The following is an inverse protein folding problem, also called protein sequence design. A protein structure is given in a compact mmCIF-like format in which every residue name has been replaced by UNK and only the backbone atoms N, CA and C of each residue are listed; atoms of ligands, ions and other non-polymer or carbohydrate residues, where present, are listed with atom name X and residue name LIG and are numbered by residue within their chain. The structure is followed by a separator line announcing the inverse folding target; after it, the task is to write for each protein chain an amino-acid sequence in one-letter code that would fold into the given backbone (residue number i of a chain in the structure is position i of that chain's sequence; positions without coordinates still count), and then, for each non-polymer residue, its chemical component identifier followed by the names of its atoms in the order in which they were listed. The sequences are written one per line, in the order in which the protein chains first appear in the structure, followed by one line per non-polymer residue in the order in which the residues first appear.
data_IF_410432180704
#
_entry.id   IF_410432180704
#
_cell.length_a   1.000
_cell.length_b   1.000
_cell.length_c   1.000
_cell.angle_alpha   90.00
_cell.angle_beta   90.00
_cell.angle_gamma   90.00
#
_symmetry.space_group_name_H-M   'P 1'
#
loop_
_entity.id
_entity.type
_entity.pdbx_description
1 polymer ?
#
# COMPACT_ATOMS: atom_id res chain seq x y z
N UNK A 1 -8.21 -4.91 0.34
CA UNK A 1 -8.12 -3.97 1.42
C UNK A 1 -6.15 -3.84 2.29
N UNK A 2 -6.42 -2.82 2.90
CA UNK A 2 -5.18 -3.06 3.71
C UNK A 2 -5.28 -3.97 5.01
N UNK A 3 -4.72 -4.61 4.81
CA UNK A 3 -4.51 -5.76 6.11
C UNK A 3 -4.16 -5.46 7.33
N UNK A 4 -2.22 -4.58 7.28
CA UNK A 4 -1.37 -4.71 7.74
C UNK A 4 -0.52 -3.59 8.08
N UNK A 5 -0.18 -3.29 9.48
CA UNK A 5 0.87 -2.79 9.31
C UNK A 5 1.58 -3.24 10.39
N UNK A 6 2.97 -3.02 10.01
CA UNK A 6 4.45 -4.12 10.42
C UNK A 6 4.79 -2.90 11.59
N UNK A 7 4.77 -3.43 12.99
CA UNK A 7 5.36 -2.35 13.98
C UNK A 7 6.34 -2.82 14.43
N UNK A 8 7.45 -3.53 13.63
CA UNK A 8 8.65 -3.77 13.98
C UNK A 8 9.53 -2.74 12.83
N UNK A 9 8.57 -2.36 11.49
CA UNK A 9 8.83 -1.19 10.70
C UNK A 9 8.51 0.35 11.07
N UNK A 10 7.04 0.25 11.41
CA UNK A 10 6.47 2.06 11.51
C UNK A 10 7.22 2.33 12.50
N UNK A 11 7.32 3.45 12.22
CA UNK A 11 7.92 4.73 13.12
C UNK A 11 7.30 5.81 13.47
N UNK A 12 5.35 5.52 13.21
CA UNK A 12 4.22 6.14 13.63
C UNK A 12 4.54 7.76 13.00
N UNK A 13 4.66 7.88 11.80
CA UNK A 13 5.27 9.17 11.31
C UNK A 13 3.80 9.75 10.41
N UNK A 14 2.31 8.92 10.62
CA UNK A 14 1.44 9.21 10.27
C UNK A 14 1.03 9.32 8.77
N UNK A 15 2.11 9.31 7.85
CA UNK A 15 1.55 9.64 6.18
C UNK A 15 0.67 8.93 5.85
N UNK A 16 0.24 8.09 6.28
CA UNK A 16 -0.96 7.10 5.84
C UNK A 16 -1.86 7.77 5.82
N UNK A 17 -1.90 8.14 6.94
CA UNK A 17 -3.57 8.80 7.35
C UNK A 17 -3.61 10.18 6.97
N UNK A 18 -2.58 10.74 6.29
CA UNK A 18 -2.60 11.85 5.24
C UNK A 18 -2.88 11.30 3.32
N UNK A 19 -2.24 10.36 3.36
CA UNK A 19 -2.21 9.93 2.34
C UNK A 19 -3.57 8.46 1.38
N UNK A 20 -4.60 8.16 2.82
CA UNK A 20 -5.68 7.95 2.53
C UNK A 20 -6.88 8.49 1.98
N UNK A 21 -7.64 8.42 0.87
CA UNK A 21 -8.54 8.92 0.42
C UNK A 21 -9.84 9.18 1.18
N UNK A 22 -10.06 8.22 1.32
CA UNK A 22 -11.12 7.24 1.98
C UNK A 22 -11.00 7.32 3.77
N UNK A 23 -10.04 7.94 4.29
CA UNK A 23 -9.75 7.90 5.46
C UNK A 23 -9.54 6.55 6.56
N UNK A 24 -9.52 5.34 5.80
CA UNK A 24 -8.72 4.19 6.86
C UNK A 24 -8.33 4.74 7.91
N UNK A 25 -7.10 5.30 8.16
CA UNK A 25 -6.57 5.28 9.53
C UNK A 25 -6.76 6.17 10.27
N UNK A 26 -6.75 6.14 11.77
CA UNK A 26 -6.69 6.95 12.71
C UNK A 26 -5.03 7.42 13.20
N UNK A 27 -4.55 8.61 13.38
CA UNK A 27 -3.44 8.86 14.21
C UNK A 27 -3.89 8.51 15.58
N UNK A 28 -2.76 7.67 15.92
CA UNK A 28 -2.18 7.21 17.61
C UNK A 28 -1.34 8.27 17.89
N UNK A 29 -1.60 9.12 19.59
CA UNK A 29 -0.71 9.63 20.08
C UNK A 29 0.27 8.91 20.56
N UNK A 30 1.55 9.48 19.99
CA UNK A 30 2.75 8.46 20.36
C UNK A 30 3.15 7.26 19.93
N UNK A 31 2.12 6.53 18.89
CA UNK A 31 2.15 5.45 18.10
C UNK A 31 1.93 4.97 16.89
N UNK A 32 1.73 3.95 16.40
CA UNK A 32 1.32 3.44 15.05
C UNK A 32 0.27 4.23 14.83
N UNK A 33 -0.30 4.20 13.60
CA UNK A 33 -1.75 4.45 13.54
C UNK A 33 -2.52 3.13 13.34
N UNK A 34 -3.50 3.27 13.64
CA UNK A 34 -4.88 2.29 13.93
C UNK A 34 -5.15 1.81 12.40
N UNK A 35 -5.79 0.62 11.98
CA UNK A 35 -6.37 0.57 10.90
C UNK A 35 -8.10 0.96 11.36
N UNK A 36 -8.67 1.65 11.22
CA UNK A 36 -9.99 2.19 11.63
C UNK A 36 -10.95 1.78 11.01
N UNK A 37 -10.82 2.21 9.66
CA UNK A 37 -12.17 1.56 8.94
C UNK A 37 -11.57 0.86 7.76
N UNK A 38 -11.38 -0.60 7.55
CA UNK A 38 -10.43 -1.81 6.72
C UNK A 38 -11.86 -1.38 5.63
N UNK A 39 -12.64 -1.84 5.83
CA UNK A 39 -13.98 -1.94 4.82
C UNK A 39 -14.10 -0.46 4.15
N UNK A 40 -13.51 0.56 4.25
CA UNK A 40 -13.54 1.75 3.00
C UNK A 40 -12.51 1.72 2.35
N UNK A 41 -11.26 0.76 2.51
CA UNK A 41 -10.40 0.60 1.59
C UNK A 41 -10.42 0.29 0.57
N UNK A 42 -10.54 0.99 -0.82
CA UNK A 42 -10.61 1.20 -2.37
C UNK A 42 -8.98 -0.06 -2.90
N UNK A 43 -8.01 -0.18 -2.03
CA UNK A 43 -7.39 -1.13 -2.70
C UNK A 43 -6.84 0.09 -3.15
N UNK A 44 -6.23 0.69 -3.42
CA UNK A 44 -5.33 1.93 -3.97
C UNK A 44 -3.99 1.85 -4.33
N UNK A 45 -3.70 1.41 -2.79
CA UNK A 45 -1.57 1.01 -2.64
C UNK A 45 -1.40 2.48 -2.27
N UNK A 46 -2.16 3.22 -2.25
CA UNK A 46 -1.61 5.04 -1.85
C UNK A 46 -0.44 4.87 -0.92
N UNK A 47 -1.04 4.49 0.58
CA UNK A 47 -0.48 4.44 1.68
C UNK A 47 0.64 3.41 1.69
N UNK A 48 0.52 2.28 1.20
CA UNK A 48 1.76 1.41 0.53
C UNK A 48 3.20 2.21 -0.23
N UNK A 49 2.53 3.40 -1.25
CA UNK A 49 3.19 3.51 -1.83
C UNK A 49 4.02 4.67 -1.24
N UNK A 50 3.42 5.78 -0.17
CA UNK A 50 4.00 6.87 0.42
C UNK A 50 4.93 6.19 1.95
N UNK A 51 4.82 5.17 2.09
CA UNK A 51 5.43 4.63 3.83
C UNK A 51 6.82 4.92 3.16
N UNK A 52 7.79 5.37 4.16
CA UNK A 52 8.97 5.74 4.05
C UNK A 52 9.49 3.95 4.34
N UNK A 53 8.78 3.50 5.43
CA UNK A 53 9.27 2.28 5.77
C UNK A 53 9.70 1.07 5.60
N UNK A 54 8.39 1.22 4.55
CA UNK A 54 7.32 -0.15 3.64
C UNK A 54 7.14 -1.19 4.84
N UNK A 55 6.00 -0.56 5.40
CA UNK A 55 5.87 -0.72 6.90
C UNK A 55 3.91 -1.16 6.60
N UNK A 56 3.65 -1.26 5.10
CA UNK A 56 2.08 -1.73 5.20
C UNK A 56 1.98 -2.83 4.18
N UNK A 57 0.83 -3.36 3.88
CA UNK A 57 0.48 -4.45 3.33
C UNK A 57 -0.81 -4.19 2.74
N UNK A 58 -1.06 -3.83 1.56
CA UNK A 58 -2.88 -3.82 1.21
C UNK A 58 -2.94 -5.16 0.07
N UNK A 59 -3.58 -6.03 0.50
CA UNK A 59 -4.13 -6.70 -0.33
C UNK A 59 -4.79 -6.45 -1.68
N UNK A 60 -4.92 -7.48 -2.66
CA UNK A 60 -5.25 -7.06 -4.16
C UNK A 60 -7.11 -7.10 -4.23
N UNK A 61 -7.72 -7.49 -2.59
CA UNK A 61 -9.24 -7.58 -3.11
C UNK A 61 -9.57 -6.43 -2.35
N UNK A 62 -10.47 -5.89 -2.72
CA UNK A 62 -11.45 -4.42 -2.31
C UNK A 62 -12.29 -4.87 -1.73
N UNK A 63 -12.94 -6.26 -1.92
CA UNK A 63 -14.75 -7.00 -1.23
C UNK A 63 -14.42 -7.72 -0.16
N UNK A 64 -13.28 -8.18 0.22
CA UNK A 64 -12.98 -8.93 1.31
C UNK A 64 -11.84 -9.13 2.14
N UNK A 65 -11.88 -9.34 3.12
CA UNK A 65 -10.65 -9.93 3.66
C UNK A 65 -9.55 -11.00 3.59
N UNK A 66 -8.32 -10.84 3.48
CA UNK A 66 -7.62 -11.91 3.25
C UNK A 66 -7.87 -12.93 4.37
N UNK A 67 -7.81 -13.95 4.22
CA UNK A 67 -7.66 -15.43 5.00
C UNK A 67 -6.21 -15.44 5.57
N UNK A 68 -6.22 -15.93 6.87
CA UNK A 68 -4.23 -15.65 7.83
C UNK A 68 -3.31 -16.70 6.89
N UNK A 69 -3.91 -17.56 6.10
CA UNK A 69 -3.44 -18.97 4.94
C UNK A 69 -2.72 -17.75 4.18
N UNK A 70 -3.73 -16.90 3.64
CA UNK A 70 -3.13 -16.61 2.31
C UNK A 70 -2.06 -15.25 3.26
N UNK A 71 -2.52 -14.86 4.20
CA UNK A 71 -1.63 -13.54 4.86
C UNK A 71 -0.30 -14.42 5.14
N UNK A 72 -0.55 -15.24 5.72
CA UNK A 72 1.59 -16.17 5.74
C UNK A 72 1.87 -15.91 4.65
N UNK A 73 1.45 -16.55 3.61
CA UNK A 73 2.33 -16.65 1.96
C UNK A 73 2.60 -15.63 1.66
N UNK A 74 1.72 -14.74 1.81
CA UNK A 74 1.89 -12.90 1.41
C UNK A 74 3.00 -12.17 2.11
N UNK A 75 2.70 -12.17 3.28
CA UNK A 75 3.96 -11.42 4.36
C UNK A 75 5.04 -11.76 4.43
N UNK A 76 5.92 -13.47 3.74
CA UNK A 76 7.06 -13.29 3.80
C UNK A 76 7.53 -12.42 2.21
N UNK A 77 7.11 -12.05 1.65
CA UNK A 77 7.61 -11.63 0.54
C UNK A 77 7.25 -9.85 0.09
N UNK A 78 6.06 -9.29 0.17
CA UNK A 78 5.38 -8.43 -0.50
C UNK A 78 5.38 -6.94 0.29
N UNK A 79 5.93 -6.67 1.90
CA UNK A 79 5.98 -5.31 1.94
C UNK A 79 6.71 -4.54 1.28
N UNK A 80 6.38 -3.01 0.69
CA UNK A 80 6.67 -2.43 -0.12
C UNK A 80 6.88 -2.96 -1.58
N UNK A 81 6.12 -4.10 -1.90
CA UNK A 81 6.19 -4.62 -3.01
C UNK A 81 5.77 -3.45 -4.26
N UNK A 82 4.75 -2.72 -3.50
CA UNK A 82 3.80 -1.88 -5.01
C UNK A 82 5.40 -0.49 -5.14
N UNK A 83 5.27 -0.31 -4.19
CA UNK A 83 6.55 1.01 -3.81
C UNK A 83 7.51 0.28 -4.79
N UNK A 84 7.96 -0.49 -4.60
CA UNK A 84 9.11 -1.16 -5.20
C UNK A 84 8.93 -1.48 -6.97
N UNK A 85 7.89 -1.90 -7.12
CA UNK A 85 7.22 -2.26 -8.43
C UNK A 85 6.60 -0.88 -9.17
N UNK A 86 6.57 0.38 -9.15
CA UNK A 86 6.69 2.11 -9.31
C UNK A 86 7.77 2.26 -9.38
N UNK A 87 8.64 1.78 -8.52
CA UNK A 87 10.28 2.47 -8.49
C UNK A 87 9.90 4.38 -7.68
N UNK A 88 8.94 4.01 -6.38
CA UNK A 88 8.59 5.68 -6.46
C UNK A 88 9.65 5.57 -5.22
N UNK A 89 10.32 6.93 -5.25
CA UNK A 89 11.10 7.48 -4.00
C UNK A 89 12.54 7.27 -4.48
N UNK A 90 13.08 7.97 -3.38
CA UNK A 90 14.63 8.19 -3.62
C UNK A 90 15.63 6.75 -3.31
N UNK A 91 16.62 7.00 -4.39
CA UNK A 91 17.58 5.99 -5.05
C UNK A 91 16.58 4.86 -5.49
N UNK A 92 15.70 4.95 -5.82
CA UNK A 92 15.15 3.61 -6.18
C UNK A 92 14.82 4.07 -7.63
N UNK A 93 14.72 2.97 -8.98
CA UNK A 93 14.99 2.74 -10.46
C UNK A 93 13.24 3.31 -10.64
N UNK A 94 13.10 4.23 -11.59
CA UNK A 94 11.15 4.31 -11.71
C UNK A 94 11.35 3.69 -12.75
N UNK A 95 9.90 2.50 -12.99
CA UNK A 95 9.34 2.14 -13.79
C UNK A 95 8.68 2.87 -15.19
N UNK A 96 8.28 3.62 -14.99
CA UNK A 96 7.64 4.76 -16.07
C UNK A 96 8.05 4.27 -17.46
N UNK A 97 9.51 4.34 -17.82
CA UNK A 97 9.91 3.66 -18.90
C UNK A 97 9.60 2.81 -19.30
N UNK A 98 9.50 1.95 -18.65
CA UNK A 98 9.13 0.75 -19.37
C UNK A 98 7.41 0.20 -19.35
N UNK A 99 6.68 1.22 -18.95
CA UNK A 99 4.97 1.34 -19.38
C UNK A 99 4.68 1.35 -20.75
N UNK A 100 4.17 0.22 -21.01
CA UNK A 100 3.44 -0.10 -22.63
C UNK A 100 2.02 0.61 -22.48
N UNK A 101 1.20 0.81 -21.80
CA UNK A 101 -0.10 1.25 -21.51
C UNK A 101 -0.56 2.20 -22.46
N UNK A 102 0.09 2.79 -23.17
CA UNK A 102 0.19 3.56 -24.28
C UNK A 102 -0.33 3.33 -25.73
N UNK A 103 -0.02 2.10 -25.60
CA UNK A 103 -0.55 0.91 -26.55
C UNK A 103 -2.09 0.42 -26.36
N UNK A 104 -2.52 1.10 -25.81
CA UNK A 104 -4.13 0.62 -25.47
C UNK A 104 -4.39 1.76 -25.86
N UNK A 105 -4.46 3.30 -25.78
CA UNK A 105 -4.60 4.44 -27.01
C UNK A 105 -4.94 3.59 -28.78
N UNK A 106 -3.81 2.81 -29.17
CA UNK A 106 -3.60 2.61 -30.37
C UNK A 106 -4.71 1.52 -31.01
N UNK A 107 -5.70 1.13 -30.07
CA UNK A 107 -6.84 0.07 -29.97
C UNK A 107 -8.21 0.72 -30.01
N UNK A 108 -8.10 1.95 -29.49
CA UNK A 108 -9.31 2.39 -28.96
C UNK A 108 -10.05 3.51 -29.92
N UNK A 109 -9.76 3.13 -31.58
CA UNK A 109 -10.16 3.89 -32.50
C UNK A 109 -10.18 2.46 -33.44
#
# INVERSE_FOLDING_TARGET
MIEIVNEARCTGCNICVRACPTNVFDAVKDGIPQIARPDDCQTCFMCELYCPEDALFVAAHADRHITADEASALKASLWGSYRDAVGWGPGRRSTAALDASYVLLTKAH
#
